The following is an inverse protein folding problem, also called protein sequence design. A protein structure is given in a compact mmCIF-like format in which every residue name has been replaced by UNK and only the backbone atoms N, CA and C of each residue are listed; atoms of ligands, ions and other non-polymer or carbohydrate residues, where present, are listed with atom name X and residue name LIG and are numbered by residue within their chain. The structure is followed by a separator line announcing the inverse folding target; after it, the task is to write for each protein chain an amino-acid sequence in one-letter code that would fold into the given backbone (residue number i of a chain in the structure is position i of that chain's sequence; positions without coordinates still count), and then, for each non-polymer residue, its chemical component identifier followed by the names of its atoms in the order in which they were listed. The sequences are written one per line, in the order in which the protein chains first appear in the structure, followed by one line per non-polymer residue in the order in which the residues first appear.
data_IF_542263968682
#
_entry.id   IF_542263968682
#
_cell.length_a   1.000
_cell.length_b   1.000
_cell.length_c   1.000
_cell.angle_alpha   90.00
_cell.angle_beta   90.00
_cell.angle_gamma   90.00
#
_symmetry.space_group_name_H-M   'P 1'
#
loop_
_entity.id
_entity.type
_entity.pdbx_description
1 polymer ?
#
# COMPACT_ATOMS: atom_id res chain seq x y z
N UNK A 1 -1.10 -12.16 1.18
CA UNK A 1 -1.54 -11.02 0.51
C UNK A 1 -1.76 -10.23 2.65
N UNK A 2 -1.53 -8.96 2.64
CA UNK A 2 -1.02 -8.10 3.97
C UNK A 2 -2.22 -7.19 3.47
N UNK A 3 -3.32 -7.27 4.98
CA UNK A 3 -4.29 -6.12 5.80
C UNK A 3 -3.87 -5.22 6.48
N UNK A 4 -3.49 -4.13 5.77
CA UNK A 4 -2.73 -2.75 6.37
C UNK A 4 -4.35 -1.93 7.04
N UNK A 5 -4.05 -2.03 8.45
CA UNK A 5 -5.18 -1.03 8.77
C UNK A 5 -5.16 -0.06 10.01
N UNK A 6 -5.69 0.98 10.07
CA UNK A 6 -5.21 1.71 11.13
C UNK A 6 -7.05 1.41 11.99
N UNK A 7 -6.65 2.07 13.56
CA UNK A 7 -8.04 1.75 14.33
C UNK A 7 -8.17 2.99 13.95
N UNK A 8 -9.33 3.51 13.78
CA UNK A 8 -10.28 5.08 13.83
C UNK A 8 -9.40 5.99 14.70
N UNK A 9 -9.19 7.11 14.81
CA UNK A 9 -9.26 8.38 15.26
C UNK A 9 -9.39 8.40 16.61
N UNK A 10 -9.33 8.71 17.66
CA UNK A 10 -9.57 8.54 19.39
C UNK A 10 -8.84 9.21 20.36
N UNK A 11 -9.45 9.76 21.20
CA UNK A 11 -9.20 10.94 22.59
C UNK A 11 -7.70 10.02 23.20
N UNK A 12 -7.25 8.56 22.99
CA UNK A 12 -7.00 7.83 23.39
C UNK A 12 -6.05 7.21 22.33
N UNK A 13 -4.73 6.56 23.25
CA UNK A 13 -3.84 5.55 22.19
C UNK A 13 -4.62 4.20 22.59
N UNK A 14 -5.90 4.09 23.09
CA UNK A 14 -6.58 2.30 23.14
C UNK A 14 -7.93 2.96 23.34
N UNK A 15 -8.61 1.78 23.01
CA UNK A 15 -9.70 2.52 23.31
C UNK A 15 -10.45 0.90 23.29
N UNK A 16 -11.88 0.79 24.83
CA UNK A 16 -12.55 -0.57 24.84
C UNK A 16 -12.31 -1.49 23.67
N UNK A 17 -13.47 -0.85 22.69
CA UNK A 17 -14.27 -1.15 21.35
C UNK A 17 -12.93 -1.78 20.67
N UNK A 18 -11.18 -1.43 20.73
CA UNK A 18 -10.62 -1.69 19.76
C UNK A 18 -10.17 -3.68 20.20
N UNK A 19 -9.94 -3.56 21.08
CA UNK A 19 -10.10 -4.97 21.58
C UNK A 19 -10.85 -6.16 21.06
N UNK A 20 -12.05 -5.59 20.98
CA UNK A 20 -13.49 -6.93 20.08
C UNK A 20 -13.50 -6.58 18.87
N UNK A 21 -12.96 -5.75 18.13
CA UNK A 21 -12.42 -5.38 16.28
C UNK A 21 -11.04 -5.77 16.55
N UNK A 22 -10.10 -5.91 17.05
CA UNK A 22 -9.09 -6.45 16.61
C UNK A 22 -9.22 -8.28 17.07
N UNK A 23 -10.24 -8.50 17.84
CA UNK A 23 -10.53 -10.18 18.08
C UNK A 23 -11.00 -10.74 16.62
N UNK A 24 -12.34 -9.92 16.44
CA UNK A 24 -12.75 -10.20 15.45
C UNK A 24 -12.11 -11.02 14.04
N UNK A 25 -11.53 -9.45 13.64
CA UNK A 25 -10.03 -9.19 12.84
C UNK A 25 -9.18 -10.56 12.74
N UNK A 26 -8.86 -10.92 13.75
CA UNK A 26 -8.09 -12.24 13.84
C UNK A 26 -8.58 -13.31 13.49
N UNK A 27 -9.68 -13.68 14.01
CA UNK A 27 -10.39 -14.70 13.73
C UNK A 27 -10.58 -15.00 12.06
N UNK A 28 -11.06 -14.16 12.08
CA UNK A 28 -11.35 -13.28 9.72
C UNK A 28 -10.37 -14.11 9.40
N UNK A 29 -8.78 -13.82 9.66
CA UNK A 29 -7.58 -13.93 8.95
C UNK A 29 -7.24 -15.59 9.59
N UNK A 30 -7.62 -15.82 10.42
CA UNK A 30 -7.62 -17.60 10.83
C UNK A 30 -8.26 -18.09 9.78
N UNK A 31 -9.53 -17.91 10.09
CA UNK A 31 -10.13 -18.61 8.73
C UNK A 31 -10.21 -18.28 7.20
N UNK A 32 -9.42 -17.51 6.97
CA UNK A 32 -8.60 -17.19 5.21
C UNK A 32 -7.45 -18.03 5.03
N UNK A 33 -6.84 -18.04 6.33
CA UNK A 33 -5.48 -18.62 6.12
C UNK A 33 -5.88 -20.46 6.20
N UNK A 34 -6.68 -20.86 7.00
CA UNK A 34 -7.40 -22.18 6.97
C UNK A 34 -7.85 -22.33 6.03
N UNK A 35 -8.74 -21.88 5.40
CA UNK A 35 -9.39 -21.88 3.94
C UNK A 35 -8.35 -21.95 2.91
N UNK A 36 -7.08 -21.27 2.83
CA UNK A 36 -6.46 -20.94 1.44
C UNK A 36 -5.27 -21.39 1.69
N UNK A 37 -4.70 -22.01 2.96
CA UNK A 37 -3.88 -23.12 3.26
C UNK A 37 -2.19 -21.72 3.59
N UNK A 38 -3.08 -20.39 4.25
CA UNK A 38 -2.05 -19.74 4.19
C UNK A 38 -2.03 -18.30 3.44
N UNK A 39 -1.09 -17.42 3.62
CA UNK A 39 -0.90 -15.85 3.03
C UNK A 39 -1.74 -15.50 3.33
N UNK A 40 -2.11 -14.68 4.28
CA UNK A 40 -2.92 -13.68 4.76
C UNK A 40 -2.45 -13.20 5.94
N UNK A 41 -1.93 -12.43 5.76
CA UNK A 41 -1.12 -11.21 7.17
C UNK A 41 -2.05 -10.20 7.50
N UNK A 42 -2.19 -9.90 8.36
CA UNK A 42 -3.39 -8.83 9.30
C UNK A 42 -2.20 -7.69 9.70
N UNK A 43 -2.35 -6.58 9.17
CA UNK A 43 -0.98 -5.65 10.53
C UNK A 43 -1.58 -3.94 10.28
N UNK A 44 -2.20 -4.49 12.48
CA UNK A 44 -2.99 -3.17 12.53
C UNK A 44 -1.54 -2.21 13.44
N UNK A 45 -1.95 -0.86 13.27
CA UNK A 45 -1.09 -0.03 13.68
C UNK A 45 -1.42 0.33 14.96
N UNK A 46 -0.43 1.13 15.81
CA UNK A 46 -0.78 1.55 16.63
C UNK A 46 -1.56 3.23 16.86
N UNK A 47 -1.81 3.57 17.42
CA UNK A 47 -2.16 5.05 17.32
C UNK A 47 -1.33 5.83 17.85
N UNK A 48 -0.88 6.78 17.43
CA UNK A 48 -0.12 7.90 17.87
C UNK A 48 -0.64 9.27 17.63
N UNK A 49 0.19 10.27 18.79
CA UNK A 49 -0.77 11.15 19.20
C UNK A 49 -0.06 12.02 18.03
N UNK A 50 -1.26 12.88 17.15
CA UNK A 50 -1.55 13.88 16.04
C UNK A 50 -1.54 14.88 16.92
N UNK A 51 -0.67 15.81 16.90
CA UNK A 51 -0.96 17.58 17.29
C UNK A 51 -1.82 18.43 16.25
N UNK A 52 -1.49 18.43 15.18
CA UNK A 52 -2.70 18.60 14.20
C UNK A 52 -4.00 18.23 13.98
N UNK A 53 -4.35 17.43 14.54
CA UNK A 53 -6.05 16.80 14.68
C UNK A 53 -5.99 16.61 16.01
N UNK A 54 -5.14 16.83 17.01
CA UNK A 54 -5.87 16.85 18.50
C UNK A 54 -6.11 15.56 18.87
N UNK A 55 -5.79 14.04 18.34
CA UNK A 55 -6.24 12.74 18.49
C UNK A 55 -4.91 12.04 18.37
N UNK A 56 -5.25 10.87 19.04
CA UNK A 56 -4.63 9.67 18.70
C UNK A 56 -4.77 9.27 17.27
N UNK A 57 -4.23 9.15 16.54
CA UNK A 57 -4.63 8.16 15.06
C UNK A 57 -3.31 7.58 14.40
N UNK A 58 -2.92 6.62 13.38
CA UNK A 58 -2.74 6.34 12.35
C UNK A 58 -1.69 7.64 11.36
N UNK A 59 -0.43 7.71 11.91
CA UNK A 59 0.66 8.88 11.48
C UNK A 59 0.45 8.54 10.28
N UNK A 60 0.21 9.82 9.40
CA UNK A 60 0.70 9.81 7.72
C UNK A 60 0.00 9.26 7.15
N UNK A 61 -1.57 8.57 7.58
CA UNK A 61 -2.41 8.00 7.19
C UNK A 61 -1.58 6.47 6.06
N UNK A 62 -1.82 6.34 4.80
CA UNK A 62 -1.42 5.67 3.89
C UNK A 62 0.25 5.44 3.72
N UNK A 63 0.65 6.53 3.75
CA UNK A 63 2.08 7.08 3.26
C UNK A 63 3.27 6.20 4.51
N UNK A 64 2.48 7.01 6.01
CA UNK A 64 3.18 6.08 7.05
C UNK A 64 2.53 4.56 7.88
N UNK A 65 1.78 4.37 6.66
CA UNK A 65 1.47 2.68 6.94
C UNK A 65 2.24 1.76 6.29
N UNK A 66 2.70 2.31 4.97
CA UNK A 66 3.54 1.69 4.01
C UNK A 66 5.36 1.69 4.54
N UNK A 67 5.66 2.68 5.18
CA UNK A 67 6.93 3.09 5.56
C UNK A 67 6.75 1.69 7.15
N UNK A 68 5.69 2.15 7.79
CA UNK A 68 5.72 0.83 9.22
C UNK A 68 5.95 -0.38 8.71
N UNK A 69 5.42 -0.69 7.72
CA UNK A 69 5.48 -2.03 7.19
C UNK A 69 6.79 -2.28 6.21
N UNK A 70 7.12 -1.25 5.81
CA UNK A 70 9.02 -2.11 5.79
C UNK A 70 9.23 -2.01 6.23
N UNK A 71 9.58 -1.26 7.80
CA UNK A 71 9.85 -1.01 8.84
C UNK A 71 10.02 -2.31 9.44
N UNK A 72 8.86 -2.91 9.35
CA UNK A 72 8.61 -4.32 9.91
C UNK A 72 8.98 -5.51 9.27
N UNK A 73 8.97 -5.15 7.89
CA UNK A 73 9.45 -6.31 6.80
C UNK A 73 11.04 -6.39 7.17
N UNK A 74 11.19 -5.21 7.39
CA UNK A 74 12.96 -5.28 7.68
C UNK A 74 13.18 -5.00 9.33
N UNK A 75 12.45 -6.38 10.19
CA UNK A 75 12.24 -6.67 11.57
C UNK A 75 12.03 -5.40 12.70
N UNK A 76 11.43 -4.22 12.19
CA UNK A 76 11.04 -2.98 13.26
C UNK A 76 9.42 -3.21 13.21
N UNK A 77 8.89 -3.90 13.44
CA UNK A 77 7.30 -4.10 14.06
C UNK A 77 6.84 -3.06 15.09
N UNK A 78 7.82 -2.66 15.34
CA UNK A 78 7.05 -1.81 17.16
C UNK A 78 5.82 -0.67 16.46
N UNK A 79 5.70 0.00 15.65
CA UNK A 79 4.75 0.43 14.98
C UNK A 79 3.48 -0.21 14.81
N UNK A 80 3.10 -1.24 15.17
CA UNK A 80 2.19 -2.67 15.04
C UNK A 80 1.68 -2.55 16.43
N UNK A 81 0.42 -2.34 16.48
CA UNK A 81 -0.59 -3.29 17.94
C UNK A 81 -1.13 -5.24 17.67
N UNK A 82 -0.81 -5.01 16.52
CA UNK A 82 -0.78 -7.01 16.37
C UNK A 82 -0.30 -6.75 14.84
N UNK A 83 0.69 -7.59 14.61
CA UNK A 83 1.25 -8.45 13.58
C UNK A 83 0.49 -9.93 13.29
N UNK A 84 -0.48 -10.47 12.37
CA UNK A 84 -0.93 -11.62 12.95
C UNK A 84 -0.77 -12.50 11.29
N UNK A 85 -0.34 -13.89 11.40
CA UNK A 85 -0.26 -14.50 10.40
C UNK A 85 1.33 -15.25 10.22
N UNK A 86 2.24 -15.02 8.58
CA UNK A 86 3.05 -15.84 8.54
C UNK A 86 3.91 -14.46 8.87
N UNK A 87 5.27 -14.33 9.57
CA UNK A 87 5.95 -13.37 9.76
C UNK A 87 6.90 -13.63 9.06
N UNK A 88 7.72 -15.22 9.24
CA UNK A 88 8.20 -15.49 8.64
C UNK A 88 8.54 -15.14 6.76
N UNK A 89 7.43 -15.85 6.72
CA UNK A 89 7.45 -14.93 4.77
C UNK A 89 7.76 -13.25 4.88
N UNK A 90 7.13 -12.37 5.76
CA UNK A 90 6.71 -11.18 5.79
C UNK A 90 8.61 -10.84 5.56
N UNK A 91 9.37 -11.23 6.16
CA UNK A 91 10.68 -10.90 6.10
C UNK A 91 11.42 -11.46 5.07
N UNK A 92 10.62 -11.92 3.99
CA UNK A 92 11.40 -12.08 2.79
C UNK A 92 10.58 -11.36 1.51
N UNK A 93 9.78 -10.45 1.86
CA UNK A 93 9.01 -9.67 0.85
C UNK A 93 9.75 -8.62 0.22
N UNK A 94 10.23 -8.80 -1.46
CA UNK A 94 10.84 -7.73 -1.96
C UNK A 94 10.19 -6.72 -2.47
N UNK A 95 9.01 -6.57 -2.72
CA UNK A 95 8.03 -6.04 -3.43
C UNK A 95 7.16 -6.17 -2.04
N UNK A 96 6.20 -4.39 -2.41
CA UNK A 96 4.63 -4.24 -1.87
C UNK A 96 4.26 -3.95 -2.89
N UNK A 97 2.72 -4.49 -3.40
CA UNK A 97 1.90 -3.86 -4.67
C UNK A 97 0.62 -2.81 -3.25
N UNK A 98 1.11 -1.86 -3.41
CA UNK A 98 0.25 -1.29 -2.57
C UNK A 98 -1.27 -0.95 -3.22
N UNK A 99 -2.55 -1.29 -2.85
CA UNK A 99 -3.84 -1.16 -3.49
C UNK A 99 -4.39 -0.01 -1.99
N UNK A 100 -6.13 0.40 -2.98
CA UNK A 100 -6.79 0.63 -2.21
C UNK A 100 -7.93 -0.46 -1.98
N UNK A 101 -8.77 -0.53 -0.95
CA UNK A 101 -9.75 -1.54 -0.83
C UNK A 101 -10.51 -1.33 -1.55
N UNK A 102 -10.98 -0.30 -2.92
CA UNK A 102 -11.59 -0.56 -3.93
C UNK A 102 -11.17 -0.67 -5.34
N UNK A 103 -9.46 -0.96 -5.00
CA UNK A 103 -8.75 -1.64 -5.98
C UNK A 103 -8.79 -2.88 -6.64
N UNK A 104 -9.11 -3.01 -7.58
CA UNK A 104 -8.73 -4.60 -8.11
C UNK A 104 -7.16 -4.27 -8.89
N UNK A 105 -6.76 -5.53 -9.20
CA UNK A 105 -5.69 -5.64 -9.90
C UNK A 105 -6.11 -6.22 -11.14
N UNK A 106 -6.00 -5.75 -12.37
CA UNK A 106 -5.99 -6.83 -13.61
C UNK A 106 -5.90 -8.22 -13.49
N UNK A 107 -6.27 -9.22 -14.59
CA UNK A 107 -5.63 -10.65 -14.90
C UNK A 107 -4.35 -10.55 -14.86
N UNK A 108 -3.15 -10.70 -14.16
CA UNK A 108 -1.99 -11.00 -14.06
C UNK A 108 -1.27 -9.96 -13.69
N UNK A 109 -2.12 -8.68 -13.57
CA UNK A 109 -1.37 -7.49 -13.00
C UNK A 109 -0.26 -7.53 -12.05
N UNK A 110 -0.25 -8.47 -10.95
CA UNK A 110 0.98 -8.33 -9.98
C UNK A 110 1.67 -8.88 -10.67
N UNK A 111 2.32 -10.19 -11.37
CA UNK A 111 2.90 -10.86 -12.20
C UNK A 111 3.77 -9.98 -13.05
N UNK A 112 2.87 -9.34 -13.85
CA UNK A 112 3.33 -8.37 -15.00
C UNK A 112 4.39 -6.85 -14.03
N UNK A 113 3.96 -6.54 -13.00
CA UNK A 113 4.17 -5.72 -12.18
C UNK A 113 5.50 -5.75 -11.82
N UNK A 114 6.15 -7.56 -11.13
CA UNK A 114 7.03 -7.95 -10.58
C UNK A 114 8.01 -8.10 -11.58
N UNK A 115 7.42 -8.29 -13.33
CA UNK A 115 8.25 -8.72 -13.71
C UNK A 115 8.88 -7.43 -14.77
N UNK A 116 8.06 -6.29 -14.52
CA UNK A 116 9.18 -5.24 -14.87
C UNK A 116 9.71 -4.89 -14.12
N UNK A 117 9.37 -4.75 -12.63
CA UNK A 117 9.90 -4.45 -11.43
C UNK A 117 11.77 -5.27 -11.75
N UNK A 118 11.59 -6.75 -12.30
CA UNK A 118 12.88 -7.34 -11.76
C UNK A 118 13.34 -7.17 -13.12
N UNK A 119 13.14 -6.65 -14.51
CA UNK A 119 13.58 -6.37 -15.35
C UNK A 119 14.95 -5.74 -15.21
N UNK A 120 16.28 -6.07 -15.94
CA UNK A 120 17.73 -4.95 -15.90
C UNK A 120 17.52 -3.89 -15.69
N UNK A 121 17.08 -3.31 -16.29
CA UNK A 121 17.09 -1.73 -16.35
C UNK A 121 16.01 -1.07 -15.47
N UNK A 122 15.43 -1.26 -15.23
CA UNK A 122 14.44 -1.08 -14.19
C UNK A 122 14.20 -1.54 -12.71
N UNK A 123 15.77 -2.28 -12.63
CA UNK A 123 16.07 -2.77 -10.90
C UNK A 123 16.91 -1.56 -10.81
N UNK A 124 16.68 -0.89 -9.06
CA UNK A 124 17.27 0.07 -8.55
C UNK A 124 18.30 -0.05 -7.90
N UNK A 125 19.51 0.80 -8.65
CA UNK A 125 20.64 1.06 -7.94
C UNK A 125 20.63 2.02 -7.05
N UNK A 126 21.06 1.64 -5.86
CA UNK A 126 20.98 2.89 -4.45
C UNK A 126 22.27 3.12 -4.47
N UNK A 127 22.39 4.50 -3.71
CA UNK A 127 24.00 4.97 -3.61
C UNK A 127 23.43 6.63 -2.90
N UNK A 128 24.33 6.47 -1.57
CA UNK A 128 24.14 7.65 -0.93
C UNK A 128 23.14 7.39 -0.10
N UNK A 129 21.74 7.00 -0.48
CA UNK A 129 20.43 6.96 0.11
C UNK A 129 19.68 7.51 -0.87
N UNK A 130 20.32 7.07 -2.10
CA UNK A 130 19.48 7.68 -3.21
C UNK A 130 19.27 6.70 -4.32
N UNK A 131 18.20 6.30 -5.32
CA UNK A 131 17.47 5.61 -5.77
C UNK A 131 18.58 6.35 -7.11
N UNK A 132 19.50 5.72 -7.83
CA UNK A 132 20.97 6.47 -8.84
C UNK A 132 20.35 6.09 -9.94
N UNK A 133 19.80 5.04 -10.38
CA UNK A 133 19.93 4.11 -11.38
C UNK A 133 18.18 3.23 -11.12
N UNK A 134 17.81 3.23 -12.55
CA UNK A 134 16.26 2.38 -12.15
C UNK A 134 15.06 2.82 -11.39
N UNK A 135 14.43 2.01 -11.02
CA UNK A 135 12.94 2.33 -9.99
C UNK A 135 12.77 1.35 -9.05
N UNK A 136 12.51 2.85 -7.89
CA UNK A 136 12.25 2.40 -6.61
C UNK A 136 10.48 2.38 -6.73
N UNK A 137 9.87 2.68 -7.46
CA UNK A 137 8.33 2.75 -7.31
C UNK A 137 7.90 2.50 -9.16
N UNK A 138 6.68 1.32 -9.12
CA UNK A 138 6.06 1.47 -10.67
C UNK A 138 4.84 1.56 -10.35
N UNK A 139 4.30 2.55 -10.90
CA UNK A 139 2.87 2.88 -10.80
C UNK A 139 2.37 2.84 -11.99
N UNK A 140 1.24 1.88 -12.21
CA UNK A 140 0.76 0.86 -13.41
C UNK A 140 -0.35 2.06 -13.31
N UNK A 141 -1.20 2.43 -14.98
CA UNK A 141 -2.26 2.76 -15.35
C UNK A 141 -3.50 2.39 -14.73
N UNK A 142 -4.32 3.22 -14.00
CA UNK A 142 -5.87 2.99 -13.30
C UNK A 142 -6.50 3.34 -13.61
N UNK A 143 -7.82 2.56 -14.00
CA UNK A 143 -8.63 2.70 -15.09
C UNK A 143 -10.14 2.67 -14.54
N UNK A 144 -11.00 3.54 -14.51
CA UNK A 144 -12.48 3.30 -13.68
C UNK A 144 -12.91 1.53 -13.97
N UNK A 145 -13.17 1.29 -13.22
CA UNK A 145 -14.11 -0.65 -13.49
C UNK A 145 -15.29 -0.38 -14.02
N UNK A 146 -15.75 -0.88 -15.76
CA UNK A 146 -16.63 -0.47 -16.05
C UNK A 146 -17.96 -1.26 -15.43
N UNK A 147 -18.49 -1.48 -14.30
CA UNK A 147 -18.70 -2.06 -13.28
C UNK A 147 -19.13 -1.40 -12.33
N UNK A 148 -18.19 -0.01 -11.80
CA UNK A 148 -18.34 0.26 -10.60
C UNK A 148 -19.48 1.32 -10.73
N UNK A 149 -20.25 1.95 -11.32
CA UNK A 149 -21.53 2.38 -11.62
C UNK A 149 -22.69 2.15 -10.83
N UNK A 150 -23.47 2.16 -9.38
CA UNK A 150 -24.22 1.73 -9.11
C UNK A 150 -25.42 2.64 -9.19
N UNK A 151 -24.60 4.27 -9.54
CA UNK A 151 -25.85 5.61 -9.67
C UNK A 151 -25.54 6.05 -10.96
N UNK A 152 -26.82 6.18 -11.63
CA UNK A 152 -26.75 7.56 -12.98
C UNK A 152 -25.93 8.69 -13.15
N UNK A 153 -25.53 9.55 -11.74
CA UNK A 153 -24.61 10.44 -11.38
C UNK A 153 -23.52 9.43 -11.69
N UNK A 154 -22.70 8.40 -11.06
CA UNK A 154 -21.61 7.88 -11.49
C UNK A 154 -20.95 7.31 -12.65
N UNK A 155 -21.72 6.30 -13.65
CA UNK A 155 -21.88 6.51 -14.72
C UNK A 155 -21.71 7.60 -15.61
N UNK A 156 -22.07 8.51 -15.14
CA UNK A 156 -21.78 9.75 -16.11
C UNK A 156 -20.70 10.41 -15.83
N UNK A 157 -20.12 10.51 -14.73
CA UNK A 157 -18.68 10.84 -14.09
C UNK A 157 -17.82 9.97 -14.61
N UNK A 158 -17.79 8.49 -14.07
CA UNK A 158 -16.87 8.00 -15.09
C UNK A 158 -16.71 7.47 -16.65
N UNK A 159 -17.33 7.99 -17.02
CA UNK A 159 -18.21 7.84 -18.43
C UNK A 159 -15.96 8.23 -19.29
N UNK A 160 -16.14 7.55 -20.32
CA UNK A 160 -14.69 8.03 -21.20
C UNK A 160 -14.74 9.17 -21.50
N UNK A 161 -14.65 10.01 -20.53
CA UNK A 161 -14.39 12.10 -20.78
C UNK A 161 -12.48 11.82 -20.04
N UNK A 162 -11.83 11.49 -21.09
CA UNK A 162 -10.14 10.94 -20.94
C UNK A 162 -9.44 12.00 -20.37
N UNK A 163 -9.76 12.66 -20.05
CA UNK A 163 -8.45 13.71 -18.98
C UNK A 163 -8.76 13.20 -17.42
N UNK A 164 -8.79 12.44 -16.74
CA UNK A 164 -8.55 12.75 -15.04
C UNK A 164 -6.99 13.25 -15.12
N UNK A 165 -6.88 14.29 -13.76
CA UNK A 165 -5.36 14.97 -13.39
C UNK A 165 -4.38 13.78 -13.07
N UNK A 166 -5.04 12.80 -12.90
CA UNK A 166 -4.39 11.81 -12.62
C UNK A 166 -3.35 10.28 -13.66
N UNK A 167 -4.08 10.89 -15.15
CA UNK A 167 -3.79 10.44 -16.37
C UNK A 167 -2.29 11.10 -16.46
N UNK A 168 -3.13 12.56 -16.70
CA UNK A 168 -1.63 13.44 -17.33
C UNK A 168 -0.40 13.15 -16.66
N UNK A 169 -0.62 13.67 -14.90
CA UNK A 169 0.50 13.57 -14.37
C UNK A 169 1.13 11.98 -14.04
N UNK A 170 0.78 10.88 -14.64
CA UNK A 170 1.36 9.08 -15.10
C UNK A 170 1.34 9.24 -16.07
N UNK A 171 1.56 9.99 -16.92
CA UNK A 171 1.47 9.74 -18.36
C UNK A 171 3.55 10.32 -18.42
N UNK A 172 3.79 8.87 -19.77
CA UNK A 172 5.34 8.91 -20.23
C UNK A 172 5.86 10.43 -20.33
N UNK A 173 4.99 11.14 -20.75
CA UNK A 173 5.15 12.46 -21.70
C UNK A 173 5.48 13.24 -20.69
N UNK A 174 4.73 13.38 -19.00
CA UNK A 174 5.36 14.17 -17.91
C UNK A 174 6.24 13.51 -17.20
N UNK A 175 7.09 12.48 -17.31
CA UNK A 175 8.40 11.66 -17.03
C UNK A 175 9.64 12.28 -17.52
N UNK A 176 8.98 12.08 -18.92
CA UNK A 176 9.31 12.84 -19.87
C UNK A 176 10.41 14.20 -20.15
N UNK A 177 9.31 14.80 -19.80
CA UNK A 177 10.03 16.34 -19.63
C UNK A 177 9.80 17.25 -18.10
N UNK A 178 9.53 16.05 -17.33
CA UNK A 178 9.88 16.87 -15.84
C UNK A 178 10.72 16.43 -14.91
N UNK A 179 11.03 15.02 -15.13
CA UNK A 179 12.39 13.52 -15.01
C UNK A 179 11.69 13.24 -13.49
N UNK A 180 10.99 13.39 -13.14
CA UNK A 180 9.33 13.19 -12.16
C UNK A 180 8.28 12.13 -12.52
N UNK A 181 8.16 10.97 -11.58
CA UNK A 181 6.98 10.76 -11.23
C UNK A 181 5.93 11.25 -9.94
N UNK A 182 5.01 10.75 -10.66
CA UNK A 182 3.96 10.92 -9.53
C UNK A 182 3.17 9.29 -8.69
N UNK A 183 3.93 9.37 -7.40
CA UNK A 183 2.81 8.21 -7.00
C UNK A 183 1.55 8.44 -6.07
N UNK A 184 0.73 7.87 -6.80
CA UNK A 184 -0.54 8.22 -6.28
C UNK A 184 -1.58 7.25 -4.96
N UNK A 185 -0.52 6.54 -4.67
CA UNK A 185 -0.57 5.66 -3.69
C UNK A 185 -0.79 4.02 -4.19
N UNK A 186 -0.93 3.60 -5.60
CA UNK A 186 -0.97 2.68 -6.08
C UNK A 186 -0.06 1.82 -6.98
N UNK A 187 0.66 1.05 -6.87
CA UNK A 187 1.44 0.44 -8.00
C UNK A 187 2.24 -0.81 -7.02
N UNK A 188 3.65 -0.75 -7.72
CA UNK A 188 5.00 -1.78 -6.88
C UNK A 188 5.38 -0.49 -6.51
N UNK A 189 6.05 -1.23 -5.07
CA UNK A 189 7.25 -0.28 -4.87
C UNK A 189 8.60 -1.44 -3.84
N UNK A 190 9.64 -1.60 -4.56
CA UNK A 190 10.93 -1.74 -3.88
C UNK A 190 10.91 -1.74 -2.47
N UNK A 191 10.99 -3.03 -1.75
CA UNK A 191 10.97 -3.06 -0.64
C UNK A 191 12.36 -2.33 -0.07
N UNK A 192 13.82 -2.41 -0.68
CA UNK A 192 15.25 -2.10 -0.50
C UNK A 192 15.25 -0.19 -0.61
N UNK A 193 14.85 -0.31 -1.58
CA UNK A 193 14.73 0.98 -2.50
C UNK A 193 14.05 2.11 -1.24
N UNK A 194 13.15 1.50 -1.43
CA UNK A 194 11.85 2.53 -0.24
C UNK A 194 12.60 2.56 1.20
N UNK A 195 13.31 1.74 1.78
CA UNK A 195 14.26 1.30 3.27
C UNK A 195 15.47 2.41 3.02
N UNK A 196 15.87 2.38 2.37
CA UNK A 196 17.29 3.21 1.99
C UNK A 196 16.87 4.53 1.67
N UNK A 197 15.93 4.82 1.18
CA UNK A 197 15.33 6.32 0.80
C UNK A 197 14.77 6.82 2.10
N UNK A 198 14.12 6.63 3.01
CA UNK A 198 13.65 6.86 4.03
C UNK A 198 13.85 6.29 5.32
#
# INVERSE_FOLDING_TARGET
VCCLADHHGAPRPSMPEDKAALNAAVKAFDRLNSKYGGGFILAVRRRTYSRTQNEFTGKERKRGAITDLVAAIKGDGRAFACLHGDRVSLHKVKYLIALDSDTGLVFDGARLLVAAAEHPANRPIIDGGRVVKGYGIIAPAAENRLDGGSSAFARVMTGQSGFSSYDLARSERYQDLFGEGIFCGKGLISVDAYHAVI
#
